data_IF_934708423090
#
_entry.id   IF_934708423090
#
_cell.length_a   1.000
_cell.length_b   1.000
_cell.length_c   1.000
_cell.angle_alpha   90.00
_cell.angle_beta   90.00
_cell.angle_gamma   90.00
#
_symmetry.space_group_name_H-M   'P 1'
#
loop_
_entity.id
_entity.type
_entity.pdbx_description
1 polymer ?
#
# COMPACT_ATOMS: atom_id res chain seq x y z
N UNK A 1 25.91 3.94 -3.57
CA UNK A 1 24.68 3.46 -3.54
C UNK A 1 24.18 3.56 -1.50
N UNK A 2 23.28 4.53 -1.13
CA UNK A 2 22.87 4.96 0.16
C UNK A 2 22.30 3.67 0.32
N UNK A 3 22.42 3.03 1.82
CA UNK A 3 22.15 1.76 2.23
C UNK A 3 20.45 2.24 2.88
N UNK A 4 19.87 1.70 1.92
CA UNK A 4 18.13 2.02 2.44
C UNK A 4 18.26 1.57 4.24
N UNK A 5 18.11 2.54 4.52
CA UNK A 5 17.78 2.28 6.26
C UNK A 5 16.62 1.43 6.28
N UNK A 6 16.06 0.85 5.98
CA UNK A 6 14.78 0.25 6.43
C UNK A 6 14.87 -1.49 6.40
N UNK A 7 16.46 -1.39 5.63
CA UNK A 7 17.51 -3.04 5.17
C UNK A 7 18.10 -3.10 6.22
N UNK A 8 17.62 -4.05 7.66
CA UNK A 8 18.84 -4.10 8.94
C UNK A 8 18.60 -3.64 9.90
N UNK A 9 17.34 -2.66 9.80
CA UNK A 9 17.31 -1.74 11.00
C UNK A 9 15.95 -2.64 11.95
N UNK A 10 16.22 -2.06 13.07
CA UNK A 10 15.30 -3.05 14.30
C UNK A 10 13.94 -2.38 14.65
N UNK A 11 13.68 -1.55 13.24
CA UNK A 11 12.47 -0.33 13.13
C UNK A 11 11.77 -1.59 12.77
N UNK A 12 11.48 -2.60 12.21
CA UNK A 12 10.69 -3.78 11.68
C UNK A 12 9.39 -4.51 13.00
N UNK A 13 8.42 -4.61 13.14
CA UNK A 13 7.74 -5.35 13.58
C UNK A 13 6.12 -5.95 12.92
N UNK A 14 6.97 -7.58 13.69
CA UNK A 14 5.81 -8.22 13.43
C UNK A 14 6.93 -8.80 11.85
N UNK A 15 7.69 -8.38 11.03
CA UNK A 15 7.85 -7.90 10.05
C UNK A 15 7.21 -7.81 8.78
N UNK A 16 6.00 -6.80 9.21
CA UNK A 16 4.90 -6.07 8.67
C UNK A 16 4.98 -4.97 8.82
N UNK A 17 5.24 -4.17 10.21
CA UNK A 17 4.42 -2.68 10.57
C UNK A 17 6.37 -2.21 10.63
N UNK A 18 6.34 -0.95 9.86
CA UNK A 18 7.90 -0.60 10.24
C UNK A 18 7.32 0.85 10.45
N UNK A 19 8.23 1.17 11.89
CA UNK A 19 8.30 2.43 12.32
C UNK A 19 9.44 3.14 12.46
N UNK A 20 9.76 3.86 11.69
CA UNK A 20 11.17 4.93 12.20
C UNK A 20 10.90 6.52 12.13
N UNK A 21 11.17 6.87 12.91
CA UNK A 21 10.94 8.78 13.00
C UNK A 21 12.17 9.07 12.41
N UNK A 22 13.27 8.50 12.22
CA UNK A 22 14.44 9.27 11.53
C UNK A 22 14.43 9.24 9.87
N UNK A 23 13.54 8.15 9.75
CA UNK A 23 13.11 7.59 8.19
C UNK A 23 12.29 8.98 6.85
N UNK A 24 12.19 9.89 6.57
CA UNK A 24 11.58 10.59 6.19
C UNK A 24 10.68 10.06 5.23
N UNK A 25 10.93 8.79 4.46
CA UNK A 25 10.02 8.10 3.69
C UNK A 25 8.71 7.59 4.22
N UNK A 26 7.24 7.99 3.46
CA UNK A 26 5.85 7.27 3.79
C UNK A 26 5.92 6.03 3.41
N UNK A 27 5.73 5.37 2.03
CA UNK A 27 5.95 4.40 1.52
C UNK A 27 7.70 3.50 1.45
N UNK A 28 7.40 2.12 2.08
CA UNK A 28 8.73 2.05 2.57
C UNK A 28 8.88 0.46 1.95
N UNK A 29 10.08 0.16 1.13
CA UNK A 29 9.90 -1.07 0.47
C UNK A 29 9.84 -1.94 1.73
N UNK A 30 9.02 -3.75 1.28
CA UNK A 30 9.47 -4.90 2.49
C UNK A 30 11.16 -4.90 2.32
N UNK A 31 11.29 -5.39 3.54
CA UNK A 31 12.72 -6.40 3.72
C UNK A 31 13.13 -7.17 3.04
N UNK A 32 11.81 -7.87 3.05
CA UNK A 32 12.20 -9.68 2.45
C UNK A 32 11.03 -10.18 1.68
N UNK A 33 10.32 -9.58 1.11
CA UNK A 33 9.17 -9.83 -0.26
C UNK A 33 9.17 -8.54 -1.15
N UNK A 34 8.08 -8.97 -2.11
CA UNK A 34 7.51 -8.12 -3.05
C UNK A 34 7.12 -6.81 -1.68
N UNK A 35 6.89 -6.16 -2.79
CA UNK A 35 5.49 -5.14 -2.18
C UNK A 35 6.03 -3.86 -1.30
N UNK A 36 5.05 -3.06 -0.78
CA UNK A 36 5.79 -2.12 0.27
C UNK A 36 4.83 -1.63 1.46
N UNK A 37 5.37 -1.04 2.46
CA UNK A 37 4.26 -1.23 3.58
C UNK A 37 4.62 0.83 3.69
N UNK A 38 3.84 1.48 4.82
CA UNK A 38 3.75 2.72 5.21
C UNK A 38 4.55 2.98 6.89
N UNK A 39 5.18 3.78 6.61
CA UNK A 39 6.43 4.41 7.74
C UNK A 39 5.28 4.92 8.72
N UNK A 40 4.77 4.41 9.85
CA UNK A 40 3.58 4.87 11.21
C UNK A 40 4.15 5.64 11.53
N UNK A 41 5.32 5.83 11.63
CA UNK A 41 6.41 6.92 12.75
C UNK A 41 5.69 8.40 11.99
N UNK A 42 5.32 8.39 11.03
CA UNK A 42 5.01 10.13 10.18
C UNK A 42 3.04 10.26 9.75
N UNK A 43 2.86 11.38 10.44
CA UNK A 43 1.75 11.43 10.87
C UNK A 43 0.81 11.73 9.53
N UNK A 44 1.74 11.80 8.61
CA UNK A 44 1.54 11.52 6.60
C UNK A 44 0.65 10.36 6.48
N UNK A 45 1.58 9.23 7.53
CA UNK A 45 0.86 7.68 6.96
C UNK A 45 -0.79 7.61 7.38
N UNK A 46 -1.19 8.39 8.01
CA UNK A 46 -2.81 7.85 8.28
C UNK A 46 -3.44 8.72 6.86
N UNK A 47 -3.40 10.03 6.68
CA UNK A 47 -3.87 10.11 5.33
C UNK A 47 -3.38 9.04 4.15
N UNK A 48 -2.07 8.79 3.88
CA UNK A 48 -2.17 7.69 2.51
C UNK A 48 -2.15 6.93 3.07
N UNK A 49 -2.89 5.97 4.13
CA UNK A 49 -3.70 4.51 4.71
C UNK A 49 -5.02 4.74 4.28
N UNK A 50 -5.66 5.86 4.87
CA UNK A 50 -6.89 6.39 4.39
C UNK A 50 -7.43 6.12 2.69
N UNK A 51 -6.42 7.31 2.16
CA UNK A 51 -6.46 7.19 1.07
C UNK A 51 -6.37 6.09 -0.03
N UNK A 52 -5.54 4.95 0.38
CA UNK A 52 -5.23 3.50 0.31
C UNK A 52 -6.75 2.46 0.25
N UNK A 53 -7.32 2.82 1.45
CA UNK A 53 -8.44 1.94 1.95
C UNK A 53 -10.04 2.52 1.21
N UNK A 54 -9.71 4.28 0.88
CA UNK A 54 -10.66 4.61 0.10
C UNK A 54 -10.92 4.05 -1.49
N UNK A 55 -9.64 3.96 -1.39
CA UNK A 55 -8.97 3.11 -3.44
C UNK A 55 -9.95 2.09 -3.57
N UNK A 56 -9.70 1.27 -2.07
CA UNK A 56 -9.80 0.14 -1.83
C UNK A 56 -10.93 -0.45 -2.36
N UNK A 57 -11.91 0.67 -1.33
CA UNK A 57 -13.27 -0.04 -0.83
C UNK A 57 -14.40 0.74 -2.28
N UNK A 58 -14.19 2.57 -2.52
CA UNK A 58 -14.97 3.18 -3.19
C UNK A 58 -15.39 2.36 -4.32
N UNK A 59 -14.97 1.44 -5.06
CA UNK A 59 -15.27 0.78 -6.04
C UNK A 59 -16.78 -0.02 -5.73
N UNK A 60 -16.96 -0.59 -4.58
CA UNK A 60 -17.55 -1.44 -4.25
C UNK A 60 -18.77 -0.50 -3.57
N UNK A 61 -18.40 0.64 -2.68
CA UNK A 61 -19.71 1.21 -2.11
C UNK A 61 -19.97 2.18 -3.52
N UNK A 62 -19.67 2.62 -4.25
CA UNK A 62 -20.65 3.07 -5.66
C UNK A 62 -21.18 1.91 -6.23
N UNK A 63 -20.93 0.58 -6.34
CA UNK A 63 -21.73 -0.36 -6.79
C UNK A 63 -23.03 -0.75 -6.07
N UNK A 64 -22.77 -0.66 -4.76
CA UNK A 64 -24.11 -0.65 -3.55
C UNK A 64 -24.76 0.96 -3.63
N UNK A 65 -23.89 1.92 -3.90
CA UNK A 65 -24.99 3.28 -4.12
C UNK A 65 -25.74 3.63 -5.36
N UNK A 66 -25.17 2.64 -6.46
CA UNK A 66 -26.53 2.71 -7.82
C UNK A 66 -27.07 1.74 -7.97
N UNK A 67 -27.29 0.66 -6.68
CA UNK A 67 -28.30 -0.36 -6.79
C UNK A 67 -27.83 -1.22 -7.79
N UNK A 68 -26.61 -1.12 -7.91
CA UNK A 68 -26.04 -2.63 -9.06
C UNK A 68 -25.54 -4.25 -8.17
N UNK A 69 -26.80 -4.93 -8.37
CA UNK A 69 -26.61 -6.10 -7.67
C UNK A 69 -26.14 -7.02 -8.31
N UNK A 70 -26.09 -6.82 -9.52
CA UNK A 70 -24.70 -8.14 -10.42
C UNK A 70 -23.99 -8.69 -9.75
N UNK A 71 -23.40 -10.01 -9.19
CA UNK A 71 -22.35 -10.84 -8.57
C UNK A 71 -20.63 -10.48 -9.57
N UNK A 72 -21.02 -10.44 -10.77
CA UNK A 72 -19.91 -10.29 -12.19
C UNK A 72 -19.80 -8.92 -11.64
N UNK A 73 -20.33 -7.76 -10.94
CA UNK A 73 -20.07 -6.30 -11.31
C UNK A 73 -18.81 -6.35 -9.89
N UNK A 74 -19.40 -6.86 -8.65
CA UNK A 74 -18.55 -7.01 -7.61
C UNK A 74 -17.16 -7.55 -7.63
N UNK A 75 -17.20 -8.71 -8.38
CA UNK A 75 -15.75 -9.60 -9.04
C UNK A 75 -15.03 -8.64 -10.04
N UNK A 76 -15.62 -7.70 -11.03
CA UNK A 76 -14.62 -6.57 -11.54
C UNK A 76 -13.96 -5.75 -11.08
N UNK A 77 -14.80 -5.42 -10.02
CA UNK A 77 -14.17 -3.85 -9.05
C UNK A 77 -13.47 -4.86 -8.79
N UNK A 78 -12.99 -6.75 -7.63
CA UNK A 78 -12.50 -6.78 -7.01
C UNK A 78 -10.84 -7.17 -7.82
N UNK A 79 -10.98 -7.36 -9.24
CA UNK A 79 -9.96 -8.06 -9.62
C UNK A 79 -9.49 -6.44 -10.45
N UNK A 80 -10.34 -5.35 -10.67
CA UNK A 80 -9.29 -3.93 -10.81
C UNK A 80 -8.70 -3.76 -10.08
N UNK A 81 -9.54 -3.32 -8.58
CA UNK A 81 -8.16 -2.81 -7.32
C UNK A 81 -7.06 -4.03 -7.01
N UNK A 82 -7.32 -5.03 -7.73
CA UNK A 82 -6.07 -5.76 -6.92
C UNK A 82 -5.35 -5.96 -8.39
N UNK A 83 -5.49 -5.48 -9.89
CA UNK A 83 -4.31 -5.07 -10.37
C UNK A 83 -4.00 -4.08 -10.30
N UNK A 84 -4.86 -3.14 -10.28
CA UNK A 84 -4.31 -1.82 -9.98
C UNK A 84 -3.11 -1.24 -8.73
N UNK A 85 -3.70 -2.71 -7.70
CA UNK A 85 -2.84 -2.08 -6.75
C UNK A 85 -1.71 -3.40 -6.79
N UNK A 86 -1.24 -4.56 -7.57
CA UNK A 86 -0.38 -4.90 -8.08
C UNK A 86 0.73 -4.12 -9.24
N UNK A 87 0.07 -3.48 -9.92
CA UNK A 87 0.62 -2.81 -10.76
C UNK A 87 1.42 -1.69 -9.87
N UNK A 88 0.69 -1.07 -9.12
CA UNK A 88 1.26 0.37 -8.48
C UNK A 88 2.62 -0.39 -7.26
N UNK A 89 2.16 -1.50 -6.86
CA UNK A 89 3.32 -2.44 -6.08
C UNK A 89 4.93 -2.49 -7.28
N UNK A 90 4.80 -3.08 -8.50
CA UNK A 90 5.65 -3.33 -9.14
C UNK A 90 6.28 -2.20 -9.61
N UNK A 91 5.66 -0.81 -9.66
CA UNK A 91 6.04 0.00 -10.31
C UNK A 91 6.44 0.82 -9.14
N UNK A 92 6.42 0.95 -7.79
CA UNK A 92 6.94 1.38 -6.28
C UNK A 92 8.25 0.88 -6.48
N UNK A 93 7.97 -0.53 -6.85
CA UNK A 93 9.65 -1.37 -6.44
C UNK A 93 10.75 -1.06 -7.57
N UNK A 94 10.07 -1.00 -8.57
CA UNK A 94 11.03 -0.22 -9.84
C UNK A 94 11.75 1.20 -9.51
N UNK A 95 11.13 2.07 -8.76
CA UNK A 95 11.38 3.05 -8.46
C UNK A 95 12.70 3.17 -7.00
N UNK A 96 12.08 1.77 -6.19
CA UNK A 96 13.42 1.68 -5.35
C UNK A 96 14.12 0.87 -5.50
N UNK A 97 14.64 0.47 -6.78
CA UNK A 97 15.58 -0.35 -7.57
C UNK A 97 16.65 0.60 -8.27
N UNK A 98 16.10 2.07 -8.89
CA UNK A 98 17.00 2.85 -9.33
C UNK A 98 17.25 3.89 -8.07
#
# INVERSE_FOLDING_TARGET
MKQDPSIGSGCWYLGQIYINPSDRRIIIRRRSRIGWTINLARPLAIPVFLLICVYALAPFYLLDCYAIDNPWAYFAAFVFVLISLMAFCLSAEKKFAE
#
